data_IF_970090940349
#
_entry.id   IF_970090940349
#
_cell.length_a   1.000
_cell.length_b   1.000
_cell.length_c   1.000
_cell.angle_alpha   90.00
_cell.angle_beta   90.00
_cell.angle_gamma   90.00
#
_symmetry.space_group_name_H-M   'P 1'
#
loop_
_entity.id
_entity.type
_entity.pdbx_description
1 polymer ?
#
# COMPACT_ATOMS: atom_id res chain seq x y z
N UNK A 1 -12.85 -6.47 -10.65
CA UNK A 1 -13.19 -5.69 -12.06
C UNK A 1 -12.22 -5.33 -12.74
N UNK A 2 -12.06 -4.26 -13.60
CA UNK A 2 -10.72 -4.14 -14.52
C UNK A 2 -11.11 -2.93 -14.95
N UNK A 3 -10.61 -1.78 -14.58
CA UNK A 3 -10.32 -0.71 -15.64
C UNK A 3 -9.12 0.17 -16.23
N UNK A 4 -9.19 0.86 -17.55
CA UNK A 4 -8.30 0.99 -18.36
C UNK A 4 -8.37 2.48 -19.21
N UNK A 5 -7.58 2.96 -19.69
CA UNK A 5 -7.61 4.10 -20.36
C UNK A 5 -8.63 5.25 -19.64
N UNK A 6 -8.41 6.27 -17.97
CA UNK A 6 -9.57 6.70 -17.71
C UNK A 6 -8.45 7.77 -17.13
N UNK A 7 -8.91 9.07 -16.97
CA UNK A 7 -8.35 10.13 -16.51
C UNK A 7 -9.32 10.75 -15.14
N UNK A 8 -8.61 10.64 -13.73
CA UNK A 8 -9.49 11.16 -12.66
C UNK A 8 -10.50 10.09 -12.50
N UNK A 9 -10.82 8.88 -12.60
CA UNK A 9 -12.11 7.64 -12.01
C UNK A 9 -11.58 7.57 -10.62
N UNK A 10 -13.12 8.51 -9.96
CA UNK A 10 -13.13 8.12 -8.32
C UNK A 10 -13.31 6.80 -7.98
N UNK A 11 -13.19 6.09 -6.93
CA UNK A 11 -13.54 5.15 -6.75
C UNK A 11 -13.66 5.00 -4.69
N UNK A 12 -14.94 5.35 -5.03
CA UNK A 12 -15.11 5.76 -3.04
C UNK A 12 -16.15 5.10 -2.87
N UNK A 13 -15.90 4.93 -1.19
CA UNK A 13 -16.42 3.95 -0.09
C UNK A 13 -17.50 2.61 -1.26
N UNK A 14 -16.69 1.97 -1.54
CA UNK A 14 -16.99 0.83 -2.25
C UNK A 14 -16.93 -0.72 -1.31
N UNK A 15 -17.22 -1.80 -1.81
CA UNK A 15 -16.93 -2.87 -1.09
C UNK A 15 -16.40 -3.79 -2.20
N UNK A 16 -15.01 -4.26 -2.25
CA UNK A 16 -14.45 -5.21 -3.69
C UNK A 16 -14.54 -6.38 -2.37
N UNK A 17 -15.35 -7.48 -2.61
CA UNK A 17 -15.32 -9.12 -1.68
C UNK A 17 -15.33 -9.91 -1.98
N UNK A 18 -15.05 -10.86 -1.83
CA UNK A 18 -14.26 -12.21 -2.39
C UNK A 18 -14.33 -12.68 -3.56
N UNK A 19 -13.86 -11.74 -4.76
CA UNK A 19 -13.71 -11.90 -5.47
C UNK A 19 -13.04 -12.48 -6.04
N UNK A 20 -12.72 -13.97 -7.06
CA UNK A 20 -12.51 -15.21 -7.41
C UNK A 20 -10.68 -14.47 -7.99
N UNK A 21 -10.51 -13.76 -8.59
CA UNK A 21 -9.55 -13.33 -8.80
C UNK A 21 -9.18 -11.88 -7.90
N UNK A 22 -8.53 -11.18 -7.96
CA UNK A 22 -8.09 -9.95 -7.29
C UNK A 22 -9.67 -8.41 -7.86
N UNK A 23 -10.05 -7.75 -6.55
CA UNK A 23 -11.10 -6.79 -6.24
C UNK A 23 -10.81 -6.20 -7.92
N UNK A 24 -10.25 -5.13 -7.36
CA UNK A 24 -10.16 -3.58 -8.48
C UNK A 24 -8.50 -3.69 -9.24
N UNK A 25 -8.75 -3.88 -10.90
CA UNK A 25 -7.63 -3.60 -11.76
C UNK A 25 -7.54 -2.65 -12.60
N UNK A 26 -6.72 -1.06 -11.99
CA UNK A 26 -6.43 -0.59 -13.33
C UNK A 26 -5.12 -0.58 -14.18
N UNK A 27 -5.35 -0.42 -14.89
CA UNK A 27 -4.61 -1.02 -15.98
C UNK A 27 -4.48 0.04 -17.67
N UNK A 28 -3.38 0.20 -18.17
CA UNK A 28 -3.37 0.46 -19.59
C UNK A 28 -3.64 2.00 -19.70
N UNK A 29 -2.88 3.06 -18.55
CA UNK A 29 -2.59 3.98 -18.75
C UNK A 29 -4.07 5.16 -17.91
N UNK A 30 -3.98 4.15 -16.33
CA UNK A 30 -5.18 5.21 -15.75
C UNK A 30 -4.48 6.23 -15.17
N UNK A 31 -5.01 7.62 -15.20
CA UNK A 31 -4.31 9.00 -14.51
C UNK A 31 -4.95 9.44 -12.99
N UNK A 32 -4.49 9.79 -12.43
CA UNK A 32 -4.74 10.78 -11.56
C UNK A 32 -6.45 10.06 -10.65
N UNK A 33 -6.11 8.69 -10.64
CA UNK A 33 -7.13 7.66 -9.93
C UNK A 33 -6.81 8.07 -8.36
N UNK A 34 -8.45 8.26 -7.57
CA UNK A 34 -8.51 8.96 -6.18
C UNK A 34 -9.67 7.78 -5.77
N UNK A 35 -8.82 6.30 -5.42
CA UNK A 35 -9.43 5.35 -4.64
C UNK A 35 -9.07 5.73 -3.02
N UNK A 36 -10.56 5.85 -2.34
CA UNK A 36 -10.65 6.06 -1.16
C UNK A 36 -11.79 5.62 -0.23
N UNK A 37 -11.71 4.95 1.01
CA UNK A 37 -12.62 4.80 2.16
C UNK A 37 -13.11 3.21 1.65
N UNK A 38 -12.17 2.44 0.61
CA UNK A 38 -12.59 1.41 0.31
C UNK A 38 -12.56 0.54 1.22
N UNK A 39 -13.73 -0.63 0.87
CA UNK A 39 -13.14 -2.40 1.66
C UNK A 39 -12.62 -3.29 0.63
N UNK A 40 -10.93 -3.94 0.45
CA UNK A 40 -10.87 -4.96 -0.09
C UNK A 40 -10.26 -5.76 0.66
N UNK A 41 -11.75 -7.04 0.17
CA UNK A 41 -11.54 -8.11 1.34
C UNK A 41 -11.52 -9.51 1.00
N UNK A 42 -10.90 -10.45 1.52
CA UNK A 42 -11.05 -11.44 1.23
C UNK A 42 -11.04 -12.37 -0.31
N UNK A 43 -10.23 -11.63 -1.18
CA UNK A 43 -9.99 -11.66 -2.69
C UNK A 43 -8.77 -12.51 -3.32
N UNK A 44 -9.18 -12.94 -4.50
CA UNK A 44 -8.15 -13.77 -5.05
C UNK A 44 -7.90 -15.19 -4.95
N UNK A 45 -9.12 -15.93 -4.26
CA UNK A 45 -9.35 -16.94 -3.95
C UNK A 45 -9.30 -18.00 -5.25
N UNK A 46 -8.93 -17.88 -6.35
CA UNK A 46 -8.82 -18.74 -8.08
C UNK A 46 -7.54 -18.23 -8.81
N UNK A 47 -6.79 -18.70 -8.36
CA UNK A 47 -5.40 -18.70 -9.16
C UNK A 47 -4.99 -17.30 -10.31
N UNK A 48 -5.06 -16.63 -10.45
CA UNK A 48 -4.72 -15.65 -10.82
C UNK A 48 -5.12 -14.06 -10.28
N UNK A 49 -4.02 -13.24 -10.66
CA UNK A 49 -4.09 -11.62 -9.78
C UNK A 49 -4.73 -11.68 -8.46
N UNK A 50 -3.77 -12.10 -7.62
CA UNK A 50 -4.47 -12.07 -6.02
C UNK A 50 -4.09 -10.82 -5.25
N UNK A 51 -4.63 -9.57 -5.77
CA UNK A 51 -4.31 -8.54 -5.30
C UNK A 51 -5.72 -8.15 -4.94
N UNK A 52 -5.85 -7.14 -3.89
CA UNK A 52 -7.11 -6.49 -3.13
C UNK A 52 -7.30 -5.26 -4.27
N UNK A 53 -6.43 -4.67 -4.65
CA UNK A 53 -6.53 -3.79 -5.65
C UNK A 53 -4.81 -3.85 -6.39
N UNK A 54 -4.73 -3.48 -7.65
CA UNK A 54 -3.51 -3.57 -8.49
C UNK A 54 -3.37 -2.17 -9.08
N UNK A 55 -2.66 -1.61 -8.90
CA UNK A 55 -2.06 -0.51 -9.88
C UNK A 55 -1.23 -0.30 -10.81
N UNK A 56 -1.34 -1.05 -12.15
CA UNK A 56 -0.44 -1.57 -12.94
C UNK A 56 -0.34 -0.44 -14.54
N UNK A 57 0.68 -0.03 -15.16
CA UNK A 57 0.92 0.38 -16.14
C UNK A 57 0.36 1.87 -16.06
N UNK A 58 0.60 2.80 -15.02
CA UNK A 58 -0.67 3.83 -14.92
C UNK A 58 0.09 4.72 -14.32
N UNK A 59 -0.49 5.91 -13.72
CA UNK A 59 0.73 7.24 -13.15
C UNK A 59 -0.69 8.07 -12.13
N UNK A 60 0.12 8.57 -10.90
CA UNK A 60 -0.42 9.57 -10.10
C UNK A 60 -2.18 9.50 -9.54
N UNK A 61 -1.73 7.76 -9.27
CA UNK A 61 -2.76 7.09 -8.41
C UNK A 61 -2.65 7.47 -6.83
N UNK A 62 -3.74 7.66 -6.29
CA UNK A 62 -3.94 8.33 -4.88
C UNK A 62 -4.96 7.02 -4.22
N UNK A 63 -4.18 6.07 -3.44
CA UNK A 63 -5.07 5.17 -2.23
C UNK A 63 -4.71 5.79 -0.93
N UNK A 64 -6.23 5.82 -0.50
CA UNK A 64 -6.04 6.58 0.70
C UNK A 64 -7.48 6.42 1.70
N UNK A 65 -6.90 6.06 2.76
CA UNK A 65 -8.22 5.92 3.98
C UNK A 65 -8.90 4.53 3.80
N UNK A 66 -8.30 3.35 2.82
CA UNK A 66 -8.93 2.41 2.40
C UNK A 66 -8.71 1.08 3.25
N UNK A 67 -9.22 -0.03 3.55
CA UNK A 67 -8.84 -1.05 4.11
C UNK A 67 -8.60 -2.05 3.30
N UNK A 68 -7.62 -2.97 3.60
CA UNK A 68 -7.24 -4.23 2.54
C UNK A 68 -6.76 -5.43 3.68
N UNK A 69 -8.25 -6.11 3.73
CA UNK A 69 -8.09 -7.29 4.73
C UNK A 69 -8.25 -8.87 4.25
N UNK A 70 -7.71 -9.55 5.01
CA UNK A 70 -7.19 -11.18 4.87
C UNK A 70 -7.49 -11.18 2.67
N UNK A 71 -6.53 -10.62 1.80
CA UNK A 71 -6.86 -10.59 0.35
C UNK A 71 -5.83 -11.81 0.41
N UNK A 72 -5.72 -13.04 -0.73
CA UNK A 72 -5.05 -14.17 -0.60
C UNK A 72 -3.77 -13.87 -1.15
N UNK A 73 -3.39 -12.52 -1.71
CA UNK A 73 -2.19 -12.81 -2.15
C UNK A 73 -1.32 -10.60 -1.93
N UNK A 74 -1.84 -10.01 -2.42
CA UNK A 74 -1.35 -8.41 -1.83
C UNK A 74 -2.35 -7.87 -1.64
N UNK A 75 -2.43 -7.02 -0.47
CA UNK A 75 -3.52 -5.78 -0.23
C UNK A 75 -3.60 -4.96 -1.28
N UNK A 76 -2.18 -4.19 -2.04
CA UNK A 76 -2.25 -3.35 -2.98
C UNK A 76 -1.13 -3.71 -3.60
N UNK A 77 -1.32 -3.82 -5.40
CA UNK A 77 0.14 -4.29 -5.80
C UNK A 77 0.63 -3.37 -6.68
N UNK A 78 1.74 -2.13 -7.51
CA UNK A 78 1.94 -1.10 -8.03
C UNK A 78 3.03 -1.88 -9.07
N UNK A 79 2.81 -2.23 -10.21
CA UNK A 79 3.39 -2.34 -10.91
C UNK A 79 3.49 -1.50 -12.38
N UNK A 80 4.55 -1.80 -13.08
CA UNK A 80 5.08 -0.48 -14.14
C UNK A 80 4.64 0.66 -13.56
N UNK A 81 4.06 1.49 -12.66
CA UNK A 81 3.25 2.49 -12.03
C UNK A 81 4.24 3.71 -11.42
N UNK A 82 3.98 4.94 -11.66
CA UNK A 82 5.09 5.92 -11.12
C UNK A 82 3.95 6.95 -10.21
N UNK A 83 4.32 7.55 -9.26
CA UNK A 83 3.75 8.53 -8.81
C UNK A 83 3.00 8.01 -7.30
N UNK A 84 2.46 6.39 -7.36
CA UNK A 84 1.37 6.23 -6.62
C UNK A 84 1.54 6.75 -5.11
N UNK A 85 0.06 7.67 -4.26
CA UNK A 85 0.51 7.90 -3.12
C UNK A 85 -0.36 7.28 -2.23
N UNK A 86 0.28 6.58 -1.37
CA UNK A 86 -0.23 5.78 -0.70
C UNK A 86 -0.67 6.03 0.93
N UNK A 87 -1.69 6.48 1.37
CA UNK A 87 -2.21 6.97 2.14
C UNK A 87 -2.96 6.52 3.19
N UNK A 88 -2.69 6.26 4.89
CA UNK A 88 -3.84 6.18 6.01
C UNK A 88 -4.59 5.24 5.57
N UNK A 89 -3.87 3.82 5.20
CA UNK A 89 -4.77 2.82 4.88
C UNK A 89 -4.89 1.99 6.12
N UNK A 90 -5.78 0.90 6.35
CA UNK A 90 -5.28 -0.36 6.74
C UNK A 90 -4.78 -1.41 6.05
N UNK A 91 -3.63 -2.06 6.24
CA UNK A 91 -3.61 -3.33 5.66
C UNK A 91 -3.34 -4.36 6.84
N UNK A 92 -4.25 -5.54 6.63
CA UNK A 92 -4.65 -6.78 7.68
C UNK A 92 -4.64 -7.84 7.19
N UNK A 93 -3.65 -8.99 7.74
CA UNK A 93 -3.47 -10.25 7.35
C UNK A 93 -3.58 -10.30 5.78
N UNK A 94 -3.01 -9.72 4.72
CA UNK A 94 -2.79 -10.18 3.72
C UNK A 94 -1.66 -10.64 3.37
N UNK A 95 -1.06 -11.54 2.21
CA UNK A 95 -0.35 -12.61 2.16
C UNK A 95 0.78 -11.50 2.34
N UNK A 96 0.87 -10.54 1.45
CA UNK A 96 1.83 -9.22 1.10
C UNK A 96 1.05 -7.69 1.33
N UNK A 97 1.30 -6.92 1.98
CA UNK A 97 0.42 -6.24 2.04
C UNK A 97 0.48 -5.02 0.89
N UNK A 98 1.70 -4.48 0.87
CA UNK A 98 1.98 -3.64 -0.22
C UNK A 98 3.18 -4.47 -1.40
N UNK A 99 2.93 -4.77 -2.78
CA UNK A 99 3.76 -5.11 -3.55
C UNK A 99 4.26 -4.04 -4.29
N UNK A 100 5.39 -3.51 -4.81
CA UNK A 100 6.17 -2.69 -5.96
C UNK A 100 6.66 -3.55 -6.48
N UNK A 101 6.33 -3.55 -8.17
CA UNK A 101 7.20 -4.41 -9.05
C UNK A 101 7.47 -3.83 -10.38
N UNK A 102 8.58 -3.71 -10.97
CA UNK A 102 8.84 -3.35 -12.36
C UNK A 102 9.03 -4.68 -13.20
N UNK A 103 9.11 -4.01 -14.17
CA UNK A 103 8.88 -4.84 -15.59
C UNK A 103 9.90 -3.86 -16.84
N UNK A 104 10.40 -4.77 -17.78
CA UNK A 104 10.67 -3.90 -19.35
C UNK A 104 10.26 -3.73 -20.06
N UNK A 105 8.70 -3.69 -20.09
CA UNK A 105 7.80 -3.06 -20.89
C UNK A 105 8.11 -1.11 -20.69
N UNK A 106 7.71 -0.95 -22.06
CA UNK A 106 7.41 0.73 -21.84
C UNK A 106 5.89 0.51 -22.57
N UNK A 107 5.69 2.32 -22.40
CA UNK A 107 4.39 2.13 -22.87
C UNK A 107 4.10 2.26 -24.59
N UNK A 108 5.39 3.36 -25.25
CA UNK A 108 4.91 3.25 -26.46
C UNK A 108 5.78 1.80 -27.39
N UNK A 109 4.55 1.12 -27.94
CA UNK A 109 5.22 -0.14 -28.54
C UNK A 109 4.18 -1.19 -28.16
N UNK A 110 3.92 -0.95 -27.12
CA UNK A 110 2.54 -1.57 -26.31
C UNK A 110 1.17 -1.13 -26.34
N UNK A 111 0.98 -0.23 -26.37
CA UNK A 111 -0.42 0.41 -26.17
C UNK A 111 -0.41 1.91 -26.56
N UNK A 112 -0.98 2.40 -27.16
CA UNK A 112 -1.25 3.58 -27.48
C UNK A 112 -1.58 4.83 -26.96
N UNK A 113 -3.06 4.65 -26.28
CA UNK A 113 -3.23 5.69 -25.07
C UNK A 113 -2.15 5.87 -24.31
N UNK A 114 -1.54 4.99 -23.60
CA UNK A 114 -0.49 5.53 -22.53
C UNK A 114 0.38 5.93 -23.11
N UNK A 115 1.18 5.40 -24.39
CA UNK A 115 2.64 6.06 -25.49
C UNK A 115 1.84 7.88 -25.19
N UNK A 116 0.58 8.11 -25.98
CA UNK A 116 0.05 9.53 -25.77
C UNK A 116 0.05 10.07 -24.55
N UNK A 117 0.09 9.99 -23.92
CA UNK A 117 0.20 10.33 -22.64
C UNK A 117 1.73 10.15 -21.92
N UNK A 118 2.47 9.86 -22.24
CA UNK A 118 4.15 9.55 -22.39
C UNK A 118 4.32 9.09 -20.99
N UNK A 119 3.45 8.00 -20.58
CA UNK A 119 3.66 7.22 -19.88
C UNK A 119 4.90 5.97 -20.04
N UNK A 120 6.09 6.26 -18.52
CA UNK A 120 7.19 5.61 -18.99
C UNK A 120 6.88 3.66 -18.67
N UNK A 121 6.05 3.51 -18.06
CA UNK A 121 5.38 2.21 -16.91
C UNK A 121 6.77 1.72 -16.93
N UNK A 122 7.75 3.02 -16.24
CA UNK A 122 8.45 2.42 -14.87
C UNK A 122 7.72 2.33 -13.42
N UNK A 123 7.88 1.59 -12.51
CA UNK A 123 7.43 1.60 -11.13
C UNK A 123 8.39 2.89 -10.26
N UNK A 124 7.99 3.56 -10.03
CA UNK A 124 8.86 5.43 -9.34
C UNK A 124 8.16 5.85 -8.58
N UNK A 125 8.51 6.25 -7.61
CA UNK A 125 8.11 7.19 -6.90
C UNK A 125 7.09 7.23 -5.93
N UNK A 126 6.84 5.91 -5.48
CA UNK A 126 5.81 5.11 -4.95
C UNK A 126 5.95 5.82 -3.00
N UNK A 127 4.46 6.39 -2.94
CA UNK A 127 5.31 7.09 -1.50
C UNK A 127 3.97 6.62 -0.38
N UNK A 128 4.85 5.88 0.90
CA UNK A 128 3.62 5.37 1.32
C UNK A 128 3.94 5.73 3.22
N UNK A 129 2.81 6.42 3.50
CA UNK A 129 3.11 7.23 4.94
C UNK A 129 1.80 6.85 5.56
N UNK A 130 1.53 7.38 6.97
CA UNK A 130 0.47 6.54 7.90
C UNK A 130 -0.26 5.71 7.61
N UNK A 131 0.00 4.64 7.08
CA UNK A 131 -0.83 3.28 7.32
C UNK A 131 -0.21 2.61 8.45
N UNK A 132 -1.10 1.74 8.46
CA UNK A 132 -0.93 0.37 9.57
C UNK A 132 -0.95 -0.85 8.85
N UNK A 133 0.22 -1.40 9.20
CA UNK A 133 0.16 -2.99 8.11
C UNK A 133 -0.03 -3.61 10.14
N UNK A 134 -0.81 -4.83 9.76
CA UNK A 134 -0.88 -5.79 10.77
C UNK A 134 -0.93 -7.32 10.75
N UNK A 135 -0.58 -8.03 11.01
CA UNK A 135 -0.49 -9.48 11.21
C UNK A 135 -0.43 -9.97 9.66
N UNK A 136 0.36 -9.11 8.86
CA UNK A 136 0.56 -10.13 7.58
C UNK A 136 1.71 -11.39 7.38
N UNK A 137 1.27 -12.08 6.14
CA UNK A 137 1.86 -13.52 6.61
C UNK A 137 3.04 -13.95 5.72
N UNK A 138 3.32 -13.00 5.21
CA UNK A 138 4.61 -12.71 4.61
C UNK A 138 5.30 -11.35 4.71
N UNK A 139 5.36 -10.36 3.87
CA UNK A 139 5.44 -9.48 3.94
C UNK A 139 4.48 -8.24 3.99
N UNK A 140 5.47 -7.23 4.72
CA UNK A 140 4.49 -5.83 4.59
C UNK A 140 4.70 -4.97 3.44
N UNK A 141 5.91 -4.61 3.20
CA UNK A 141 6.55 -3.97 2.05
C UNK A 141 7.38 -5.28 0.89
N UNK A 142 6.59 -5.76 -0.03
CA UNK A 142 7.52 -6.41 -0.78
C UNK A 142 7.48 -5.35 -1.98
N UNK A 143 8.99 -5.26 -2.42
CA UNK A 143 9.94 -4.48 -3.46
C UNK A 143 10.28 -5.84 -4.30
N UNK A 144 10.01 -5.59 -5.29
CA UNK A 144 10.61 -7.22 -6.56
C UNK A 144 10.88 -6.66 -7.84
N UNK A 145 11.86 -7.35 -8.30
CA UNK A 145 11.72 -7.63 -9.94
C UNK A 145 12.46 -5.83 -10.70
N UNK A 146 13.17 -5.79 -9.99
CA UNK A 146 13.97 -4.00 -10.35
C UNK A 146 14.78 -4.32 -11.89
N UNK A 147 14.80 -3.61 -12.66
CA UNK A 147 14.90 -3.26 -13.80
C UNK A 147 16.36 -2.93 -14.23
N UNK A 148 16.83 -2.43 -15.36
CA UNK A 148 17.58 -1.55 -16.16
C UNK A 148 17.05 0.00 -16.25
N UNK A 149 16.21 -0.15 -16.24
CA UNK A 149 15.17 1.14 -15.72
C UNK A 149 14.96 1.80 -14.33
N UNK A 150 14.21 0.61 -13.47
CA UNK A 150 14.14 0.80 -12.15
C UNK A 150 15.16 -0.13 -11.49
N UNK A 151 16.44 0.11 -11.28
CA UNK A 151 17.65 -0.79 -10.92
C UNK A 151 17.28 -0.66 -9.26
N UNK A 152 16.93 0.14 -8.73
CA UNK A 152 16.41 -0.38 -7.13
C UNK A 152 15.42 -0.23 -6.38
N UNK A 153 14.50 -0.63 -4.97
CA UNK A 153 13.36 -0.46 -4.65
C UNK A 153 13.38 1.64 -4.33
N UNK A 154 14.81 1.98 -4.24
CA UNK A 154 14.70 2.97 -3.56
C UNK A 154 14.61 4.65 -4.64
N UNK A 155 14.45 3.84 -5.96
CA UNK A 155 13.41 4.58 -7.34
C UNK A 155 12.21 3.82 -7.28
N UNK A 156 12.04 2.78 -6.82
CA UNK A 156 10.25 2.57 -6.73
C UNK A 156 9.53 2.97 -5.56
N UNK A 157 10.25 3.45 -4.59
CA UNK A 157 9.37 3.96 -3.05
C UNK A 157 10.12 5.80 -3.00
N UNK A 158 10.12 6.76 -3.27
CA UNK A 158 10.32 7.94 -2.89
C UNK A 158 10.54 8.31 -1.39
N UNK A 159 9.41 8.15 -0.67
CA UNK A 159 8.71 8.14 0.63
C UNK A 159 8.66 6.54 1.64
N UNK A 160 9.19 6.22 2.33
CA UNK A 160 8.40 5.59 3.26
C UNK A 160 8.47 5.98 4.73
N UNK A 161 7.19 6.26 5.16
CA UNK A 161 7.44 7.39 6.79
C UNK A 161 6.02 7.49 7.41
N UNK A 162 5.88 7.39 8.79
CA UNK A 162 4.94 7.75 10.08
C UNK A 162 4.17 6.58 9.71
N UNK A 163 4.75 5.10 9.38
CA UNK A 163 3.59 3.76 9.50
C UNK A 163 3.58 3.23 10.95
N UNK A 164 2.82 2.40 11.06
CA UNK A 164 2.69 1.61 12.04
C UNK A 164 2.75 0.07 11.76
N UNK A 165 3.49 -0.89 12.31
CA UNK A 165 3.46 -2.04 11.92
C UNK A 165 3.36 -3.17 13.11
N UNK A 166 2.34 -4.13 13.05
CA UNK A 166 2.27 -5.03 14.35
C UNK A 166 2.48 -6.13 13.58
N UNK A 167 3.11 -7.21 14.65
CA UNK A 167 2.56 -8.78 14.18
C UNK A 167 2.98 -9.36 15.90
N UNK A 168 1.67 -10.09 15.58
CA UNK A 168 1.72 -10.92 16.90
C UNK A 168 2.91 -11.99 17.54
N UNK A 169 3.53 -12.46 16.00
CA UNK A 169 4.65 -13.70 16.10
C UNK A 169 5.27 -13.39 14.94
N UNK A 170 6.36 -13.17 14.63
CA UNK A 170 7.81 -13.21 14.19
C UNK A 170 8.45 -14.70 13.60
N UNK A 171 7.82 -15.38 14.04
CA UNK A 171 8.53 -16.53 13.84
C UNK A 171 8.91 -16.74 12.83
N UNK A 172 10.10 -17.31 11.72
CA UNK A 172 10.41 -17.38 10.88
C UNK A 172 9.84 -16.41 9.50
N UNK A 173 9.74 -15.37 9.92
CA UNK A 173 8.73 -14.06 8.99
C UNK A 173 9.97 -13.11 8.83
N UNK A 174 9.82 -12.29 7.72
CA UNK A 174 10.61 -11.36 7.60
C UNK A 174 9.44 -10.05 7.59
N UNK A 175 9.73 -9.03 7.95
CA UNK A 175 8.65 -7.62 7.67
C UNK A 175 8.87 -7.31 6.41
N UNK A 176 9.81 -6.60 5.47
CA UNK A 176 10.15 -6.26 4.46
C UNK A 176 11.25 -7.37 3.44
N UNK A 177 10.77 -7.39 2.24
CA UNK A 177 11.69 -7.77 1.27
C UNK A 177 12.55 -6.53 0.31
N UNK A 178 13.57 -6.55 -0.04
CA UNK A 178 13.99 -5.17 -0.41
C UNK A 178 14.70 -5.53 -1.50
N UNK A 179 14.98 -4.32 -2.55
CA UNK A 179 16.03 -4.76 -3.93
C UNK A 179 16.93 -3.38 -3.67
N UNK A 180 17.55 -3.49 -2.61
CA UNK A 180 18.86 -2.14 -2.78
C UNK A 180 19.53 -1.78 -4.14
N UNK A 181 19.60 -2.98 -4.81
CA UNK A 181 20.55 -2.53 -6.07
C UNK A 181 19.54 -4.50 -7.05
N UNK A 182 19.62 -3.90 -8.75
CA UNK A 182 19.86 -5.36 -9.46
C UNK A 182 20.65 -6.40 -9.10
N UNK A 183 22.19 -6.26 -8.33
CA UNK A 183 22.56 -7.35 -7.91
C UNK A 183 22.60 -7.71 -6.45
N UNK A 184 22.19 -6.91 -5.96
CA UNK A 184 21.81 -7.16 -4.32
C UNK A 184 20.01 -7.33 -4.13
N UNK A 185 19.73 -8.20 -5.34
CA UNK A 185 17.95 -8.06 -5.15
C UNK A 185 18.00 -10.12 -4.49
N UNK A 186 17.15 -10.17 -3.80
CA UNK A 186 16.39 -9.60 -2.78
C UNK A 186 17.67 -9.42 -1.29
N UNK A 187 17.57 -8.54 -1.17
CA UNK A 187 17.76 -8.66 0.61
C UNK A 187 16.30 -8.44 1.49
N UNK A 188 16.39 -8.90 2.58
CA UNK A 188 14.90 -9.18 3.19
C UNK A 188 15.22 -8.46 5.06
N UNK A 189 14.23 -8.13 5.56
CA UNK A 189 14.48 -7.01 6.73
C UNK A 189 13.64 -8.27 7.80
N UNK A 190 13.93 -8.75 8.65
CA UNK A 190 13.21 -9.15 9.59
C UNK A 190 12.62 -7.81 10.55
N UNK A 191 13.25 -7.57 10.88
CA UNK A 191 12.09 -5.88 11.97
C UNK A 191 12.57 -4.71 11.18
N UNK A 192 11.31 -3.87 11.66
CA UNK A 192 11.00 -2.46 11.22
C UNK A 192 12.87 -1.38 11.86
N UNK A 193 13.54 -1.94 12.40
CA UNK A 193 14.41 -1.24 12.83
C UNK A 193 15.93 -1.74 12.05
N UNK A 194 15.81 -2.94 11.42
CA UNK A 194 16.60 -3.52 10.39
C UNK A 194 16.39 -2.55 9.09
N UNK A 195 15.59 -2.60 8.41
CA UNK A 195 14.62 -1.72 7.45
C UNK A 195 15.19 -0.26 7.53
N UNK A 196 14.86 0.22 8.70
CA UNK A 196 14.77 1.86 8.91
C UNK A 196 16.87 2.16 8.63
N UNK A 197 17.37 1.12 9.67
CA UNK A 197 18.97 1.25 9.66
C UNK A 197 19.63 0.83 8.51
N UNK A 198 19.24 0.22 7.43
CA UNK A 198 19.40 -0.33 6.27
C UNK A 198 19.35 0.85 4.97
N UNK A 199 17.92 1.54 5.24
CA UNK A 199 17.06 2.12 3.83
C UNK A 199 17.20 3.75 4.21
N UNK A 200 17.34 4.48 5.95
CA UNK A 200 16.87 5.44 5.96
C UNK A 200 15.61 6.00 5.87
N UNK A 201 14.62 5.06 5.78
CA UNK A 201 13.00 5.14 4.97
C UNK A 201 12.43 4.75 6.86
N UNK A 202 11.51 5.74 6.66
CA UNK A 202 10.59 5.26 7.95
C UNK A 202 11.20 5.37 9.41
N UNK A 203 12.31 6.35 9.40
CA UNK A 203 13.18 5.94 10.06
C UNK A 203 13.27 6.21 11.91
N UNK A 204 11.94 7.33 12.24
CA UNK A 204 12.20 7.18 13.56
C UNK A 204 10.86 8.00 14.08
N UNK A 205 10.36 8.31 15.59
CA UNK A 205 8.98 8.40 15.92
C UNK A 205 8.73 9.75 15.04
N UNK A 206 7.29 9.55 14.71
CA UNK A 206 6.48 8.55 15.15
C UNK A 206 5.90 7.29 13.97
N UNK A 207 6.80 6.68 13.49
CA UNK A 207 7.01 5.43 12.83
C UNK A 207 6.99 4.08 14.03
N UNK A 208 5.73 3.33 13.79
CA UNK A 208 5.71 2.81 15.21
C UNK A 208 6.23 0.78 14.73
N UNK A 209 6.68 0.32 15.35
CA UNK A 209 7.12 -1.16 15.24
C UNK A 209 6.95 -1.52 16.45
N UNK A 210 5.61 -2.74 16.22
CA UNK A 210 5.13 -3.76 17.55
C UNK A 210 5.74 -5.10 17.03
N UNK A 211 5.81 -5.93 17.84
CA UNK A 211 6.08 -7.44 17.64
C UNK A 211 6.20 -8.81 18.96
N UNK A 212 5.70 -9.60 18.68
CA UNK A 212 6.04 -10.65 19.31
C UNK A 212 4.81 -10.23 20.79
N UNK A 213 4.17 -9.79 20.56
CA UNK A 213 2.99 -9.34 21.49
C UNK A 213 1.43 -10.07 21.39
N UNK A 214 1.14 -10.52 21.98
CA UNK A 214 -0.44 -11.28 21.94
C UNK A 214 -1.37 -10.37 21.38
N UNK A 215 -1.22 -9.58 21.90
CA UNK A 215 -2.62 -7.87 22.07
C UNK A 215 -2.34 -6.94 20.58
N UNK A 216 -2.57 -6.79 19.95
CA UNK A 216 -2.70 -5.49 18.93
C UNK A 216 -2.69 -4.25 19.52
N UNK A 217 -1.88 -3.20 19.29
CA UNK A 217 -2.06 -2.18 19.59
C UNK A 217 -2.60 -1.22 19.10
N UNK A 218 -3.34 -1.17 18.16
CA UNK A 218 -3.86 -0.87 17.24
C UNK A 218 -5.06 -0.71 17.19
N UNK A 219 -5.83 -1.87 17.36
CA UNK A 219 -7.28 -1.95 16.94
C UNK A 219 -7.91 -2.38 17.52
N UNK A 220 -9.19 -2.10 17.81
CA UNK A 220 -10.25 -2.65 18.67
C UNK A 220 -10.26 -4.62 19.20
N UNK A 221 -10.44 -5.00 17.67
CA UNK A 221 -10.31 -6.44 17.65
C UNK A 221 -10.37 -6.97 15.93
N UNK A 222 -9.21 -6.80 15.54
CA UNK A 222 -8.78 -7.31 14.13
C UNK A 222 -9.41 -8.54 13.64
N UNK A 223 -9.36 -9.65 14.16
CA UNK A 223 -9.62 -11.15 14.26
C UNK A 223 -11.45 -11.13 13.70
N UNK A 224 -12.30 -9.94 14.43
CA UNK A 224 -13.33 -9.88 14.22
C UNK A 224 -13.63 -9.00 12.86
N UNK A 225 -12.91 -8.05 12.61
CA UNK A 225 -12.68 -7.01 11.97
C UNK A 225 -13.49 -5.61 12.31
N UNK A 226 -12.96 -5.74 13.18
CA UNK A 226 -13.26 -4.15 14.02
C UNK A 226 -12.04 -3.36 13.83
N UNK A 227 -11.98 -2.74 12.94
CA UNK A 227 -10.33 -1.89 12.81
C UNK A 227 -10.36 -0.26 13.34
N UNK A 228 -11.48 0.08 14.18
CA UNK A 228 -11.35 1.15 14.96
C UNK A 228 -10.38 1.22 15.88
N UNK A 229 -9.36 2.11 15.66
CA UNK A 229 -8.57 2.57 16.61
C UNK A 229 -9.08 2.25 18.03
N UNK A 230 -8.24 1.64 19.16
CA UNK A 230 -8.24 1.63 20.60
C UNK A 230 -8.61 3.11 21.33
N UNK A 231 -8.97 3.53 22.52
CA UNK A 231 -8.96 4.64 22.65
C UNK A 231 -7.54 5.35 23.38
N UNK A 232 -6.62 4.09 23.78
CA UNK A 232 -5.13 4.14 24.16
C UNK A 232 -4.30 3.53 22.88
N UNK A 233 -5.08 3.60 22.13
CA UNK A 233 -4.23 3.02 20.46
C UNK A 233 -2.75 4.01 20.35
N UNK A 234 -1.61 3.17 20.32
CA UNK A 234 -0.36 4.23 19.85
C UNK A 234 -0.72 4.70 18.50
N UNK A 235 -1.59 4.37 17.84
CA UNK A 235 -1.32 5.21 16.12
C UNK A 235 -2.56 6.24 16.11
N UNK A 236 -3.01 6.45 17.41
CA UNK A 236 -3.89 8.20 17.49
C UNK A 236 -2.89 9.25 17.79
N UNK A 237 -3.31 10.08 16.54
CA UNK A 237 -2.54 11.36 16.29
C UNK A 237 -0.91 11.10 16.21
N UNK A 238 -0.73 9.50 15.66
CA UNK A 238 0.71 9.78 15.24
C UNK A 238 1.29 9.68 13.99
N UNK A 239 0.16 10.44 13.17
CA UNK A 239 0.49 10.13 11.38
C UNK A 239 0.66 11.84 11.31
N UNK A 240 1.36 11.89 9.88
CA UNK A 240 1.73 13.06 9.74
C UNK A 240 0.43 14.10 9.06
N UNK A 241 0.29 15.32 8.86
CA UNK A 241 -0.16 16.11 8.17
C UNK A 241 -0.65 15.40 6.73
N UNK A 242 -1.70 15.41 5.97
CA UNK A 242 -1.83 14.81 4.48
C UNK A 242 -1.84 16.05 3.46
N UNK A 243 -0.82 15.58 2.26
CA UNK A 243 -0.95 16.61 1.32
C UNK A 243 -2.57 17.04 0.86
N UNK A 244 -2.57 18.71 1.03
CA UNK A 244 -3.64 19.07 0.84
C UNK A 244 -4.26 18.79 0.20
N UNK A 245 -4.09 17.76 -1.03
CA UNK A 245 -5.73 17.90 -2.25
C UNK A 245 -6.08 16.66 -1.23
N UNK A 246 -5.23 15.52 -0.78
CA UNK A 246 -5.69 14.34 -0.16
C UNK A 246 -6.98 14.70 0.82
N UNK A 247 -5.92 15.99 1.90
CA UNK A 247 -7.21 16.31 3.21
C UNK A 247 -8.24 16.86 2.75
N UNK A 248 -8.43 17.55 1.84
CA UNK A 248 -9.59 18.56 1.34
C UNK A 248 -10.27 17.12 1.04
N UNK A 249 -10.11 16.26 -0.33
CA UNK A 249 -10.82 15.43 -0.39
C UNK A 249 -11.42 14.19 0.77
N UNK A 250 -10.53 14.20 1.63
CA UNK A 250 -11.42 13.34 3.00
C UNK A 250 -11.89 14.00 4.00
N UNK A 251 -11.92 15.20 3.77
CA UNK A 251 -11.96 16.20 4.70
C UNK A 251 -11.85 16.01 5.95
N UNK A 252 -10.47 16.18 6.24
CA UNK A 252 -9.84 15.85 7.44
C UNK A 252 -8.69 17.50 8.05
N UNK A 253 -9.05 17.52 9.10
CA UNK A 253 -7.70 18.85 8.70
C UNK A 253 -6.79 18.44 8.35
N UNK A 254 -5.48 19.61 8.04
CA UNK A 254 -4.32 19.78 7.97
C UNK A 254 -3.57 20.23 9.00
N UNK A 255 -3.59 18.59 10.06
CA UNK A 255 -2.88 18.83 11.65
C UNK A 255 -2.65 17.50 11.20
N UNK A 256 -1.67 16.96 12.16
CA UNK A 256 -1.57 15.36 12.49
C UNK A 256 -2.79 14.73 12.94
N UNK A 257 -2.94 13.21 12.16
CA UNK A 257 -4.25 12.61 12.06
C UNK A 257 -3.43 11.29 12.89
N UNK A 258 -4.34 10.57 12.96
CA UNK A 258 -4.65 8.85 13.25
C UNK A 258 -3.49 8.49 12.22
N UNK A 259 -2.91 7.89 12.31
CA UNK A 259 -2.37 6.72 11.32
C UNK A 259 -3.27 5.48 11.04
N UNK A 260 -3.73 4.50 9.77
CA UNK A 260 -4.35 3.40 9.20
C UNK A 260 -5.68 5.03 8.65
N UNK A 261 -6.68 3.95 8.39
CA UNK A 261 -7.83 4.16 7.65
C UNK A 261 -8.61 5.24 8.62
N UNK A 262 -9.31 6.50 8.06
CA UNK A 262 -9.71 7.36 8.87
C UNK A 262 -10.89 7.34 8.90
N UNK A 263 -11.54 6.72 7.40
CA UNK A 263 -12.93 6.19 7.30
C UNK A 263 -13.00 5.42 6.54
N UNK A 264 -14.10 4.52 6.51
CA UNK A 264 -14.25 2.97 5.65
C UNK A 264 -15.29 2.37 6.41
N UNK A 265 -16.60 2.34 5.81
CA UNK A 265 -17.68 1.99 6.11
C UNK A 265 -18.38 2.99 7.19
N UNK A 266 -19.31 3.34 7.63
CA UNK A 266 -20.37 4.16 8.37
C UNK A 266 -20.46 4.74 9.62
N UNK A 267 -18.88 4.40 10.24
CA UNK A 267 -18.38 5.69 10.92
C UNK A 267 -17.74 6.87 10.56
N UNK A 268 -18.43 7.90 10.45
CA UNK A 268 -18.23 9.63 11.00
C UNK A 268 -17.52 9.56 11.82
N UNK A 269 -16.39 9.95 12.29
CA UNK A 269 -15.02 10.05 13.44
C UNK A 269 -15.91 11.12 14.45
#
# INVERSE_FOLDING_TARGET
>A
MKVAHVDRLTVNMNNFYRNNAGGLWFDLGCTNAMITRNLFKENGDGVAMNSGLFYEVSSTGTVASNAFIKNKGNGLQISGSDRTRVYNNNFVENKVDITARDDTRTACGFETYSCQLNLTWDTTDTVVRNNLFSNNLLYGIDSAWVTDQVTSSNLMFSNIDHNGWYRANTTGLYLVRWCPTSDNCPTRYKTHTNFMQATNLDWAPPSIGVRDTPNNPFFVDEDSDKMSLKPDSSARSAGTALPADIAAYLGVPASPIDMGALTYRDKVV
#
